data_IF_181125543082
#
_entry.id   IF_181125543082
#
_cell.length_a   1.000
_cell.length_b   1.000
_cell.length_c   1.000
_cell.angle_alpha   90.00
_cell.angle_beta   90.00
_cell.angle_gamma   90.00
#
_symmetry.space_group_name_H-M   'P 1'
#
loop_
_entity.id
_entity.type
_entity.pdbx_description
1 polymer ?
#
# COMPACT_ATOMS: atom_id res chain seq x y z
N UNK A 1 15.80 10.47 -8.35
CA UNK A 1 16.24 11.23 -7.09
C UNK A 1 16.95 9.62 -6.77
N UNK A 2 18.40 9.54 -6.07
CA UNK A 2 18.22 8.41 -5.55
C UNK A 2 18.14 8.36 -4.04
N UNK A 3 17.42 7.52 -3.67
CA UNK A 3 16.91 7.37 -2.34
C UNK A 3 18.35 6.45 -1.43
N UNK A 4 18.30 6.96 -0.16
CA UNK A 4 18.94 6.50 0.90
C UNK A 4 18.61 5.05 1.32
N UNK A 5 19.31 4.24 1.86
CA UNK A 5 18.89 2.72 1.89
C UNK A 5 17.56 3.26 3.40
N UNK A 6 17.99 4.37 4.40
CA UNK A 6 16.90 4.13 5.38
C UNK A 6 15.42 5.07 4.89
N UNK A 7 15.66 5.72 4.15
CA UNK A 7 14.53 6.30 3.67
C UNK A 7 13.93 5.32 2.79
N UNK A 8 14.18 5.07 1.50
CA UNK A 8 13.84 3.49 1.19
C UNK A 8 13.06 2.43 2.04
N UNK A 9 13.49 2.12 2.88
CA UNK A 9 13.08 0.98 4.04
C UNK A 9 11.98 2.06 4.94
N UNK A 10 11.88 3.26 5.45
CA UNK A 10 10.85 3.99 5.79
C UNK A 10 9.87 4.01 4.94
N UNK A 11 9.90 4.12 3.75
CA UNK A 11 9.03 4.68 3.23
C UNK A 11 8.31 3.40 2.66
N UNK A 12 9.27 2.25 2.36
CA UNK A 12 8.88 0.29 2.39
C UNK A 12 7.95 0.34 2.81
N UNK A 13 8.52 0.44 4.49
CA UNK A 13 7.59 0.19 5.51
C UNK A 13 5.90 0.59 5.89
N UNK A 14 6.08 1.84 5.33
CA UNK A 14 4.72 2.58 5.53
C UNK A 14 3.72 2.38 4.38
N UNK A 15 4.25 1.95 3.39
CA UNK A 15 3.40 1.42 2.14
C UNK A 15 2.94 0.10 2.93
N UNK A 16 3.57 -0.83 2.95
CA UNK A 16 3.36 -2.01 3.47
C UNK A 16 2.55 -2.15 4.58
N UNK A 17 2.64 -1.29 5.69
CA UNK A 17 1.69 -1.07 6.87
C UNK A 17 0.18 -0.54 6.23
N UNK A 18 0.27 0.33 5.47
CA UNK A 18 -0.92 0.93 5.08
C UNK A 18 -1.84 0.21 3.94
N UNK A 19 -1.15 -0.90 3.20
CA UNK A 19 -1.64 -1.79 2.14
C UNK A 19 -2.31 -2.78 3.20
N UNK A 20 -1.44 -3.63 4.29
CA UNK A 20 -2.24 -4.65 5.13
C UNK A 20 -3.12 -4.40 5.92
N UNK A 21 -3.06 -3.15 6.32
CA UNK A 21 -4.34 -2.78 6.96
C UNK A 21 -5.32 -2.73 6.47
N UNK A 22 -5.68 -2.19 5.20
CA UNK A 22 -6.84 -1.75 4.05
C UNK A 22 -7.23 -3.46 3.89
N UNK A 23 -6.14 -4.46 3.37
CA UNK A 23 -6.34 -5.62 3.29
C UNK A 23 -6.89 -6.14 3.80
N UNK A 24 -6.77 -6.10 5.25
CA UNK A 24 -6.96 -6.50 6.77
C UNK A 24 -8.74 -6.10 6.94
N UNK A 25 -8.49 -4.81 6.72
CA UNK A 25 -10.20 -4.43 7.46
C UNK A 25 -11.07 -4.28 6.16
N UNK A 26 -10.99 -3.66 4.67
CA UNK A 26 -11.99 -4.03 3.76
C UNK A 26 -11.85 -5.63 2.96
N UNK A 27 -10.65 -6.19 2.82
CA UNK A 27 -10.39 -7.20 2.10
C UNK A 27 -10.80 -8.20 2.88
N UNK A 28 -10.98 -8.32 4.51
CA UNK A 28 -11.15 -9.50 5.24
C UNK A 28 -10.44 -10.61 5.35
N UNK A 29 -8.77 -9.86 5.12
CA UNK A 29 -7.61 -11.05 5.23
C UNK A 29 -7.20 -11.38 6.88
N UNK A 30 -6.71 -12.32 7.43
CA UNK A 30 -5.79 -11.89 8.25
C UNK A 30 -4.63 -11.76 8.68
N UNK A 31 -4.15 -10.83 9.65
CA UNK A 31 -2.76 -10.39 9.88
C UNK A 31 -1.83 -11.02 8.77
N UNK A 32 -1.35 -12.48 8.80
CA UNK A 32 -0.55 -12.86 8.11
C UNK A 32 -0.70 -12.65 6.68
N UNK A 33 -1.71 -13.33 5.61
CA UNK A 33 -2.40 -13.52 4.43
C UNK A 33 -2.49 -11.39 4.34
N UNK A 34 -2.53 -10.49 5.20
CA UNK A 34 -2.88 -9.24 4.60
C UNK A 34 -1.49 -8.78 4.53
N UNK A 35 -0.31 -8.88 5.47
CA UNK A 35 1.09 -8.50 4.88
C UNK A 35 1.92 -9.38 4.13
N UNK A 36 1.67 -10.94 3.72
CA UNK A 36 1.96 -11.08 2.44
C UNK A 36 1.63 -10.52 1.33
N UNK A 37 0.11 -10.16 1.51
CA UNK A 37 -0.18 -9.20 -0.01
C UNK A 37 0.55 -7.96 0.44
N UNK A 38 0.97 -7.57 0.91
CA UNK A 38 1.53 -6.27 1.17
C UNK A 38 3.22 -6.19 0.39
N UNK A 39 3.94 -7.18 1.24
CA UNK A 39 4.96 -7.84 0.41
C UNK A 39 5.20 -8.28 -1.12
N UNK A 40 4.16 -8.89 -1.08
CA UNK A 40 4.06 -9.66 -2.67
C UNK A 40 3.63 -7.98 -3.84
N UNK A 41 3.06 -6.90 -3.23
CA UNK A 41 3.01 -5.22 -3.76
C UNK A 41 3.82 -4.43 -3.95
N UNK A 42 4.36 -4.76 -2.70
CA UNK A 42 5.80 -3.43 -2.43
C UNK A 42 6.80 -4.65 -1.99
N UNK A 43 7.65 -5.36 -3.51
CA UNK A 43 8.94 -6.01 -2.80
C UNK A 43 10.01 -5.17 -2.64
N UNK A 44 10.77 -5.59 -1.88
CA UNK A 44 12.26 -4.92 -1.72
C UNK A 44 12.59 -4.88 -3.39
N UNK A 45 13.17 -3.35 -2.95
CA UNK A 45 14.17 -3.40 -4.39
C UNK A 45 15.45 -2.65 -4.11
N UNK A 46 17.16 -3.49 -4.73
CA UNK A 46 17.89 -3.54 -4.60
C UNK A 46 18.47 -1.24 -4.77
N UNK A 47 19.14 -1.34 -3.86
CA UNK A 47 19.84 0.16 -4.35
C UNK A 47 19.75 1.06 -5.63
N UNK A 48 20.42 -0.35 -6.78
CA UNK A 48 21.02 -0.17 -7.70
C UNK A 48 19.90 -0.40 -8.86
N UNK A 49 18.84 -0.95 -8.59
CA UNK A 49 17.70 -1.19 -8.85
C UNK A 49 17.09 -0.44 -10.06
N UNK A 50 16.73 -0.24 -11.17
CA UNK A 50 16.14 0.89 -11.97
C UNK A 50 14.83 1.17 -11.77
N UNK A 51 14.74 2.45 -11.79
CA UNK A 51 13.56 2.75 -10.86
C UNK A 51 12.97 2.57 -9.73
N UNK A 52 14.07 2.66 -8.64
CA UNK A 52 13.65 2.24 -7.32
C UNK A 52 12.59 3.08 -6.78
N UNK A 53 11.97 2.32 -5.97
CA UNK A 53 10.92 3.31 -4.90
C UNK A 53 9.56 4.21 -6.23
N UNK A 54 9.82 3.06 -7.59
CA UNK A 54 8.68 3.87 -8.44
C UNK A 54 7.47 3.97 -8.25
N UNK A 55 7.12 2.52 -7.70
CA UNK A 55 5.83 2.45 -6.94
C UNK A 55 4.98 3.04 -5.64
N UNK A 56 6.23 3.23 -4.94
CA UNK A 56 5.76 4.45 -4.06
C UNK A 56 5.12 5.51 -4.28
N UNK A 57 3.57 5.92 -4.43
CA UNK A 57 2.99 6.61 -4.78
C UNK A 57 1.92 7.58 -3.30
N UNK A 58 2.77 7.46 -2.49
CA UNK A 58 1.39 7.66 -1.02
C UNK A 58 0.23 6.99 -1.21
N UNK A 59 -0.09 5.96 -2.09
CA UNK A 59 -1.63 5.48 -2.34
C UNK A 59 -2.20 3.97 -2.09
N UNK A 60 -0.64 3.57 -1.09
CA UNK A 60 -1.26 2.35 -0.09
C UNK A 60 -2.82 1.92 -0.24
N UNK A 61 -3.85 2.76 0.10
CA UNK A 61 -5.30 2.99 0.40
C UNK A 61 -5.68 2.72 -0.81
N UNK A 62 -5.73 3.35 -2.23
CA UNK A 62 -5.72 3.45 -3.78
C UNK A 62 -5.58 1.94 -4.28
N UNK A 63 -4.28 1.76 -3.87
CA UNK A 63 -3.90 0.01 -4.72
C UNK A 63 -4.46 -0.83 -4.07
N UNK A 64 -5.34 -0.54 -2.53
CA UNK A 64 -5.72 -1.78 -1.99
C UNK A 64 -6.98 -2.06 -2.11
N UNK A 65 -7.73 -0.72 -2.30
CA UNK A 65 -9.24 -1.10 -2.89
C UNK A 65 -9.33 -1.20 -4.36
N UNK A 66 -8.55 -0.56 -5.45
CA UNK A 66 -8.39 -1.25 -6.61
C UNK A 66 -7.66 -2.94 -6.58
N UNK A 67 -7.07 -3.50 -5.70
CA UNK A 67 -6.85 -5.29 -5.50
C UNK A 67 -8.53 -5.50 -5.02
N UNK A 68 -8.91 -4.75 -3.78
CA UNK A 68 -10.69 -6.11 -3.84
C UNK A 68 -11.34 -5.21 -4.51
N UNK A 69 -11.82 -4.05 -5.07
CA UNK A 69 -12.90 -3.84 -5.96
C UNK A 69 -12.67 -3.49 -7.49
N UNK A 70 -11.46 -3.85 -7.96
CA UNK A 70 -11.40 -3.59 -9.27
C UNK A 70 -10.84 -2.17 -9.69
N UNK A 71 -10.67 -2.33 -11.17
CA UNK A 71 -10.39 -0.53 -11.61
C UNK A 71 -11.78 0.23 -11.62
N UNK A 72 -12.71 0.05 -11.30
CA UNK A 72 -14.20 0.78 -11.64
C UNK A 72 -14.76 1.39 -9.89
N UNK A 73 -13.86 1.22 -9.08
CA UNK A 73 -14.34 1.17 -7.81
C UNK A 73 -14.54 2.63 -7.56
N UNK A 74 -13.80 3.41 -8.03
CA UNK A 74 -13.89 5.03 -7.49
C UNK A 74 -15.30 5.35 -8.32
N UNK A 75 -15.60 4.89 -9.15
CA UNK A 75 -17.40 4.88 -9.73
C UNK A 75 -18.24 4.33 -8.88
N UNK A 76 -18.05 3.20 -8.33
CA UNK A 76 -18.84 1.93 -7.85
C UNK A 76 -18.80 2.08 -6.39
N UNK A 77 -17.96 2.59 -5.80
CA UNK A 77 -17.30 3.12 -4.33
C UNK A 77 -17.01 4.57 -3.74
N UNK A 78 -17.55 5.51 -4.43
CA UNK A 78 -17.17 6.69 -4.13
C UNK A 78 -17.11 7.12 -3.19
N UNK A 79 -17.61 6.36 -1.82
CA UNK A 79 -17.09 6.03 -0.31
C UNK A 79 -15.94 5.58 0.01
N UNK A 80 -15.26 5.14 -0.80
CA UNK A 80 -14.27 4.23 -0.58
C UNK A 80 -12.85 5.26 -1.30
N UNK A 81 -13.19 6.37 -2.03
CA UNK A 81 -12.07 6.98 -2.74
C UNK A 81 -10.93 7.78 -1.75
N UNK A 82 -11.75 8.82 -0.72
CA UNK A 82 -10.95 8.49 0.28
C UNK A 82 -10.80 7.91 1.73
N UNK A 83 -9.09 7.45 2.38
CA UNK A 83 -9.33 7.09 2.68
C UNK A 83 -9.86 7.25 4.45
N UNK A 84 -10.21 6.29 5.06
CA UNK A 84 -11.01 6.35 6.44
C UNK A 84 -9.95 7.30 7.44
N UNK A 85 -11.01 8.11 8.34
CA UNK A 85 -9.96 8.60 9.67
C UNK A 85 -8.93 7.34 10.22
N UNK A 86 -9.57 6.03 10.84
CA UNK A 86 -8.46 4.96 10.74
C UNK A 86 -7.44 4.62 10.05
N UNK A 87 -7.64 4.70 9.00
CA UNK A 87 -6.15 4.60 8.00
C UNK A 87 -5.40 5.87 8.10
N UNK A 88 -5.72 6.87 8.28
CA UNK A 88 -5.25 8.09 8.19
C UNK A 88 -4.77 8.66 9.56
N UNK A 89 -4.63 7.56 10.69
CA UNK A 89 -4.22 7.34 12.06
C UNK A 89 -3.22 6.58 12.23
N UNK A 90 -3.05 5.59 11.30
CA UNK A 90 -1.52 4.85 11.20
C UNK A 90 -0.63 5.51 11.29
N UNK A 91 -0.19 6.80 11.03
CA UNK A 91 1.38 7.36 10.95
C UNK A 91 2.22 7.15 12.11
#
# INVERSE_FOLDING_TARGET
MTWSEAEYLQCLEGERRGYAWVMRWYGQLTVTEAWEAAVAHYPYEPGDAPYRGLVFHDEAWHWAMLAIHGYRYPVERPELVEPSAEYLALE
#
